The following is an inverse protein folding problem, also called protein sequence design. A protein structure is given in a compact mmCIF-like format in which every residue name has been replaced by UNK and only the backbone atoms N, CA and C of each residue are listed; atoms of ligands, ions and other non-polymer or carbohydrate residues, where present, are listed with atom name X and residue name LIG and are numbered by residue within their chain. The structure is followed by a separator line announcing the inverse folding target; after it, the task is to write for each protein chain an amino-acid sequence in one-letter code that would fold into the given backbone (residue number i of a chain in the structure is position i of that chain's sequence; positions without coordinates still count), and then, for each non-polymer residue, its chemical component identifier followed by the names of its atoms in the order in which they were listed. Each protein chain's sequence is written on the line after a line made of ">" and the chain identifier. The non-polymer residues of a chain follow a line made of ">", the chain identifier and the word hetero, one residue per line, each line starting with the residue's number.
data_IF_756692285543
#
_entry.id   IF_756692285543
#
_cell.length_a   1.000
_cell.length_b   1.000
_cell.length_c   1.000
_cell.angle_alpha   90.00
_cell.angle_beta   90.00
_cell.angle_gamma   90.00
#
_symmetry.space_group_name_H-M   'P 1'
#
loop_
_entity.id
_entity.type
_entity.pdbx_description
1 polymer ?
#
# COMPACT_ATOMS: atom_id res chain seq x y z
N UNK A 1 -22.86 10.27 24.97
CA UNK A 1 -23.32 8.96 23.80
C UNK A 1 -21.74 9.29 22.82
N UNK A 2 -21.33 8.53 22.54
CA UNK A 2 -20.30 8.18 21.49
C UNK A 2 -20.62 8.18 20.20
N UNK A 3 -19.82 8.99 19.45
CA UNK A 3 -20.78 9.38 17.68
C UNK A 3 -20.05 8.77 17.49
N UNK A 4 -19.65 7.25 17.71
CA UNK A 4 -19.35 6.05 16.81
C UNK A 4 -20.90 5.29 16.57
N UNK A 5 -21.65 5.70 18.26
CA UNK A 5 -22.92 4.57 18.51
C UNK A 5 -23.97 5.29 17.48
N UNK A 6 -24.17 6.92 16.98
CA UNK A 6 -25.25 7.29 16.21
C UNK A 6 -25.10 7.26 14.95
N UNK A 7 -23.58 6.94 14.43
CA UNK A 7 -23.41 6.39 13.14
C UNK A 7 -23.22 5.22 13.07
N UNK A 8 -23.35 3.49 14.31
CA UNK A 8 -23.94 2.80 14.01
C UNK A 8 -25.51 2.82 14.42
N UNK A 9 -26.75 3.19 14.86
CA UNK A 9 -27.96 3.60 14.67
C UNK A 9 -27.93 4.07 13.80
N UNK A 10 -28.19 4.45 13.08
CA UNK A 10 -28.19 5.73 11.65
C UNK A 10 -27.99 4.54 10.28
N UNK A 11 -26.85 3.84 10.53
CA UNK A 11 -26.30 2.80 9.51
C UNK A 11 -27.53 1.52 9.58
N UNK A 12 -27.22 0.92 10.70
CA UNK A 12 -28.56 -0.02 11.04
C UNK A 12 -30.01 0.51 10.25
N UNK A 13 -30.57 1.50 10.31
CA UNK A 13 -31.55 2.07 9.98
C UNK A 13 -31.64 2.31 8.56
N UNK A 14 -30.38 3.01 7.92
CA UNK A 14 -30.38 2.83 6.47
C UNK A 14 -30.35 1.38 5.47
N UNK A 15 -29.99 0.31 6.25
CA UNK A 15 -29.56 -0.97 5.60
C UNK A 15 -27.88 -0.87 4.70
N UNK A 16 -28.51 -1.97 4.24
CA UNK A 16 -26.82 -1.88 2.89
C UNK A 16 -27.09 -1.14 1.68
N UNK A 17 -25.58 -0.68 1.49
CA UNK A 17 -25.71 0.69 0.74
C UNK A 17 -24.36 1.75 1.04
N UNK A 18 -25.01 2.54 -0.17
CA UNK A 18 -24.03 3.48 -0.14
C UNK A 18 -25.32 5.02 -0.09
N UNK A 19 -25.07 5.59 1.04
CA UNK A 19 -26.23 6.54 1.31
C UNK A 19 -25.21 7.71 2.15
N UNK A 20 -25.82 9.07 2.27
CA UNK A 20 -25.39 10.22 2.54
C UNK A 20 -26.47 10.87 3.84
N UNK A 21 -25.48 11.32 4.89
CA UNK A 21 -26.45 11.59 6.19
C UNK A 21 -26.17 13.17 6.67
N UNK A 22 -26.64 13.86 7.68
CA UNK A 22 -25.73 14.89 7.84
C UNK A 22 -24.71 14.45 8.91
N UNK A 23 -23.86 15.13 8.95
CA UNK A 23 -22.20 14.26 9.71
C UNK A 23 -23.08 14.92 11.54
N UNK A 24 -22.69 13.43 12.32
CA UNK A 24 -22.31 13.86 13.78
C UNK A 24 -21.40 14.97 14.10
N UNK A 25 -20.56 14.93 13.86
CA UNK A 25 -19.19 15.70 13.98
C UNK A 25 -19.08 16.91 13.74
N UNK A 26 -19.95 17.63 12.79
CA UNK A 26 -19.54 18.64 12.22
C UNK A 26 -21.07 19.73 12.25
N UNK A 27 -22.31 19.00 12.13
CA UNK A 27 -23.60 19.64 11.09
C UNK A 27 -23.94 20.52 12.70
N UNK A 28 -23.54 20.42 13.47
CA UNK A 28 -24.30 21.09 14.80
C UNK A 28 -23.14 22.88 14.89
N UNK A 29 -22.09 22.87 14.32
CA UNK A 29 -20.98 23.99 14.13
C UNK A 29 -21.28 24.54 12.82
N UNK A 30 -22.13 24.49 12.20
CA UNK A 30 -22.00 24.72 10.32
C UNK A 30 -23.27 25.89 10.30
N UNK A 31 -22.98 26.21 9.24
CA UNK A 31 -24.47 27.44 8.72
C UNK A 31 -25.16 26.87 7.85
N UNK A 32 -25.13 25.55 7.30
CA UNK A 32 -25.99 24.83 6.58
C UNK A 32 -25.91 23.61 7.13
N UNK A 33 -26.98 23.32 8.34
CA UNK A 33 -26.88 22.43 9.41
C UNK A 33 -27.59 21.09 8.63
N UNK A 34 -28.24 21.68 7.55
CA UNK A 34 -29.11 20.08 6.45
C UNK A 34 -28.43 19.51 5.70
N UNK A 35 -27.38 19.92 5.19
CA UNK A 35 -26.26 19.74 4.42
C UNK A 35 -25.65 18.29 4.46
N UNK A 36 -26.07 17.27 3.53
CA UNK A 36 -25.33 15.89 4.00
C UNK A 36 -24.16 15.66 3.37
N UNK A 37 -23.27 15.70 4.82
CA UNK A 37 -21.65 15.70 4.14
C UNK A 37 -20.97 14.56 4.74
N UNK A 38 -22.11 13.51 5.44
CA UNK A 38 -20.94 12.26 5.67
C UNK A 38 -21.64 11.14 4.46
N UNK A 39 -20.69 10.66 3.90
CA UNK A 39 -21.17 9.48 3.35
C UNK A 39 -20.89 8.48 4.21
N UNK A 40 -21.51 7.42 3.68
CA UNK A 40 -21.60 5.50 4.64
C UNK A 40 -21.76 4.89 3.77
N UNK A 41 -20.90 3.62 3.74
CA UNK A 41 -21.31 2.48 2.82
C UNK A 41 -21.01 1.54 3.54
N UNK A 42 -22.73 0.81 3.91
CA UNK A 42 -22.77 -0.03 4.82
C UNK A 42 -22.92 -1.43 4.16
N UNK A 43 -22.20 -2.32 4.51
CA UNK A 43 -22.44 -3.80 4.69
C UNK A 43 -23.04 -4.35 5.47
N UNK A 44 -23.11 -5.73 5.49
CA UNK A 44 -23.59 -6.81 6.46
C UNK A 44 -23.68 -6.79 7.66
N UNK A 45 -21.64 -6.65 7.73
CA UNK A 45 -20.88 -6.43 9.32
C UNK A 45 -20.61 -5.30 9.50
N UNK A 46 -20.48 -4.32 8.74
CA UNK A 46 -19.42 -2.75 8.91
C UNK A 46 -19.86 -1.60 8.35
N UNK A 47 -20.16 -0.80 8.65
CA UNK A 47 -19.94 0.76 8.04
C UNK A 47 -19.13 1.45 7.96
N UNK A 48 -18.46 1.83 6.66
CA UNK A 48 -17.52 2.59 6.55
C UNK A 48 -18.09 4.13 5.87
N UNK A 49 -17.11 5.19 6.75
CA UNK A 49 -17.65 6.93 6.49
C UNK A 49 -16.81 7.61 6.63
N UNK A 50 -17.34 8.29 5.73
CA UNK A 50 -16.48 9.21 5.61
C UNK A 50 -17.18 10.65 5.37
N UNK A 51 -16.56 12.22 6.04
CA UNK A 51 -17.03 13.32 5.57
C UNK A 51 -16.39 14.47 4.84
N UNK A 52 -16.84 14.72 3.73
CA UNK A 52 -15.82 15.84 3.36
C UNK A 52 -15.44 17.21 3.81
N UNK A 53 -16.25 17.50 4.52
CA UNK A 53 -16.58 18.89 5.36
C UNK A 53 -15.33 18.82 6.64
N UNK A 54 -15.83 18.05 7.78
CA UNK A 54 -14.66 17.94 8.68
C UNK A 54 -13.46 16.93 8.61
N UNK A 55 -13.87 16.10 7.55
CA UNK A 55 -12.12 14.92 7.13
C UNK A 55 -13.12 13.73 7.90
N UNK A 56 -13.71 13.74 8.94
CA UNK A 56 -13.32 12.52 9.76
C UNK A 56 -14.04 11.66 9.09
N UNK A 57 -13.36 10.25 9.15
CA UNK A 57 -13.78 9.19 8.51
C UNK A 57 -13.25 7.82 9.75
N UNK A 58 -13.90 6.55 9.53
CA UNK A 58 -13.53 5.44 10.18
C UNK A 58 -14.30 4.29 9.57
N UNK A 59 -14.05 3.24 10.35
CA UNK A 59 -15.29 2.06 10.00
C UNK A 59 -15.64 1.77 11.29
N UNK A 60 -16.65 0.79 11.37
CA UNK A 60 -17.62 0.56 12.84
C UNK A 60 -18.37 -0.96 12.28
N UNK A 61 -17.69 -1.44 12.99
CA UNK A 61 -19.18 -3.09 12.92
C UNK A 61 -20.09 -3.43 13.98
N UNK A 62 -20.65 -4.12 13.30
CA UNK A 62 -22.35 -3.70 13.90
C UNK A 62 -22.03 -5.19 15.05
N UNK A 63 -21.19 -6.09 15.14
CA UNK A 63 -20.87 -7.33 15.51
C UNK A 63 -20.13 -7.11 16.72
N UNK A 64 -19.84 -7.20 17.58
CA UNK A 64 -18.77 -6.96 19.17
C UNK A 64 -18.19 -8.54 18.70
N UNK A 65 -18.40 -9.70 19.06
CA UNK A 65 -18.28 -11.12 19.13
C UNK A 65 -17.67 -11.78 17.66
N UNK A 66 -17.28 -10.98 16.64
CA UNK A 66 -16.62 -11.70 15.53
C UNK A 66 -15.14 -11.68 15.94
N UNK A 67 -14.62 -13.02 16.30
CA UNK A 67 -13.37 -13.53 16.64
C UNK A 67 -12.91 -12.98 15.21
N UNK A 68 -11.63 -12.39 15.26
CA UNK A 68 -11.06 -11.86 14.17
C UNK A 68 -10.41 -13.41 13.60
N UNK A 69 -11.39 -13.69 12.33
CA UNK A 69 -10.85 -14.85 11.21
C UNK A 69 -10.09 -14.13 10.53
N UNK A 70 -8.52 -14.10 10.98
CA UNK A 70 -7.63 -13.57 10.53
C UNK A 70 -7.94 -14.18 9.35
N UNK A 71 -8.74 -13.63 8.02
CA UNK A 71 -8.63 -14.39 6.59
C UNK A 71 -7.21 -14.31 6.20
N UNK A 72 -6.57 -15.60 6.53
CA UNK A 72 -5.61 -16.18 6.00
C UNK A 72 -5.67 -15.33 4.21
N UNK A 73 -4.60 -14.33 4.18
CA UNK A 73 -4.35 -13.35 3.41
C UNK A 73 -3.94 -14.56 2.07
N UNK A 74 -4.78 -15.31 1.02
CA UNK A 74 -4.19 -16.05 -0.31
C UNK A 74 -3.00 -14.79 -0.79
N UNK A 75 -1.84 -15.75 -0.47
CA UNK A 75 -0.59 -15.12 -1.01
C UNK A 75 -0.45 -15.25 -2.47
N UNK A 76 -1.21 -14.18 -3.47
CA UNK A 76 -0.75 -14.51 -4.97
C UNK A 76 0.81 -14.38 -5.36
N UNK A 77 0.48 -15.12 -5.79
CA UNK A 77 2.17 -15.68 -6.47
C UNK A 77 2.51 -15.09 -7.82
N UNK A 78 3.74 -14.19 -7.58
CA UNK A 78 4.00 -13.52 -8.90
C UNK A 78 3.89 -14.36 -10.40
N UNK A 79 3.47 -14.13 -11.13
CA UNK A 79 3.94 -14.95 -12.93
C UNK A 79 4.80 -14.97 -13.03
N UNK A 80 5.85 -16.24 -12.88
CA UNK A 80 7.30 -16.05 -13.20
C UNK A 80 7.37 -16.02 -15.12
N UNK A 81 6.64 -16.29 -15.37
CA UNK A 81 6.81 -16.14 -16.64
C UNK A 81 6.56 -14.90 -17.34
N UNK A 82 5.63 -13.78 -16.61
CA UNK A 82 5.47 -12.79 -17.00
C UNK A 82 6.44 -11.91 -16.74
N UNK A 83 7.15 -11.97 -15.16
CA UNK A 83 8.25 -11.43 -14.75
C UNK A 83 9.38 -11.65 -15.26
N UNK A 84 9.80 -12.96 -16.07
CA UNK A 84 10.98 -12.89 -16.76
C UNK A 84 11.67 -11.96 -17.75
N UNK A 85 10.18 -11.56 -19.04
CA UNK A 85 9.98 -10.80 -19.80
C UNK A 85 10.47 -9.54 -19.41
N UNK A 86 11.34 -9.35 -20.08
CA UNK A 86 12.04 -7.53 -20.16
C UNK A 86 11.67 -6.88 -21.52
N UNK A 87 11.58 -6.17 -21.94
CA UNK A 87 12.05 -4.99 -22.63
C UNK A 87 12.48 -3.86 -22.84
N UNK A 88 13.07 -3.24 -23.52
CA UNK A 88 13.75 -2.14 -23.20
C UNK A 88 12.49 -0.87 -23.49
N UNK A 89 12.03 0.28 -23.24
CA UNK A 89 10.85 1.29 -23.23
C UNK A 89 11.84 2.53 -22.94
N UNK A 90 12.89 2.57 -22.75
CA UNK A 90 13.30 4.24 -22.23
C UNK A 90 13.79 3.78 -20.78
N UNK A 91 13.63 3.23 -20.39
CA UNK A 91 13.85 2.66 -18.57
C UNK A 91 14.92 2.93 -18.60
N UNK A 92 16.13 2.75 -19.23
CA UNK A 92 17.73 3.17 -18.83
C UNK A 92 17.93 4.15 -18.79
N UNK A 93 17.11 4.93 -19.37
CA UNK A 93 17.89 6.79 -19.52
C UNK A 93 16.91 7.23 -18.50
N UNK A 94 15.72 6.90 -18.24
CA UNK A 94 15.04 6.96 -16.62
C UNK A 94 15.97 6.91 -15.71
N UNK A 95 16.44 5.54 -15.59
CA UNK A 95 17.76 4.82 -14.92
C UNK A 95 18.78 5.70 -14.92
N UNK A 96 19.51 6.50 -15.68
CA UNK A 96 20.37 7.29 -15.74
C UNK A 96 20.52 8.39 -15.23
N UNK A 97 19.47 9.28 -15.80
CA UNK A 97 18.63 10.57 -14.99
C UNK A 97 18.64 10.60 -13.90
N UNK A 98 18.37 9.25 -13.07
CA UNK A 98 18.22 8.98 -11.26
C UNK A 98 19.68 8.80 -10.60
N UNK A 99 20.56 9.07 -11.53
CA UNK A 99 22.34 8.66 -11.25
C UNK A 99 22.19 6.95 -11.11
N UNK A 100 21.37 5.94 -11.50
CA UNK A 100 21.22 4.63 -11.30
C UNK A 100 21.70 3.81 -12.43
N UNK A 101 23.48 3.11 -12.48
CA UNK A 101 23.44 1.83 -13.54
C UNK A 101 22.51 1.23 -13.53
N UNK A 102 22.75 0.55 -15.29
CA UNK A 102 22.20 -0.89 -15.76
C UNK A 102 22.41 -1.75 -15.04
N UNK A 103 23.98 -1.86 -14.65
CA UNK A 103 24.67 -2.91 -13.39
C UNK A 103 23.87 -2.91 -12.39
N UNK A 104 23.37 -2.04 -11.41
CA UNK A 104 22.49 -1.68 -10.52
C UNK A 104 21.40 -2.36 -10.29
N UNK A 105 20.66 -2.06 -11.38
CA UNK A 105 19.29 -2.92 -11.66
C UNK A 105 19.31 -3.81 -12.23
N UNK A 106 20.08 -4.28 -13.32
CA UNK A 106 20.42 -5.97 -13.25
C UNK A 106 20.13 -6.68 -11.88
N UNK A 107 21.40 -6.71 -11.00
CA UNK A 107 22.13 -7.26 -9.81
C UNK A 107 20.94 -7.61 -8.77
N UNK A 108 19.67 -6.62 -8.65
CA UNK A 108 18.69 -5.92 -7.91
C UNK A 108 17.00 -7.42 -9.05
N UNK A 109 17.76 -7.26 -9.97
CA UNK A 109 16.32 -8.30 -10.90
C UNK A 109 15.41 -6.72 -11.46
N UNK A 110 15.78 -5.88 -11.17
CA UNK A 110 14.54 -5.23 -12.02
C UNK A 110 14.38 -5.37 -13.54
N UNK A 111 13.19 -5.14 -13.46
CA UNK A 111 12.76 -5.56 -15.08
C UNK A 111 12.46 -4.26 -15.65
N UNK A 112 12.28 -4.01 -16.81
CA UNK A 112 11.42 -3.15 -18.04
C UNK A 112 10.41 -3.42 -18.33
N UNK A 113 9.12 -2.99 -18.75
CA UNK A 113 7.97 -3.39 -19.03
C UNK A 113 7.16 -2.36 -19.44
N UNK A 114 6.08 -2.43 -20.29
CA UNK A 114 5.23 -1.33 -20.79
C UNK A 114 3.88 -2.40 -20.12
N UNK A 115 3.17 -1.77 -19.39
CA UNK A 115 2.26 -2.14 -18.53
C UNK A 115 1.23 -1.34 -18.57
N UNK A 116 -0.46 -2.26 -18.59
CA UNK A 116 -1.67 -1.05 -18.30
C UNK A 116 -1.77 -0.24 -16.78
N UNK A 117 -1.73 0.65 -16.53
CA UNK A 117 -1.63 1.75 -14.87
C UNK A 117 -3.09 2.62 -15.60
N UNK A 118 -3.31 1.98 -14.41
CA UNK A 118 -5.33 2.18 -14.41
C UNK A 118 -5.81 3.55 -14.21
N UNK A 119 -4.46 4.34 -13.28
CA UNK A 119 -4.78 5.76 -12.17
C UNK A 119 -4.70 6.52 -14.18
N UNK A 120 -4.21 6.28 -15.24
CA UNK A 120 -3.18 6.34 -16.37
C UNK A 120 -4.17 6.03 -17.73
N UNK A 121 -5.34 5.02 -17.38
CA UNK A 121 -6.00 4.43 -18.44
C UNK A 121 -5.40 4.78 -19.52
N UNK A 122 -4.12 4.00 -19.58
CA UNK A 122 -3.62 3.24 -20.98
C UNK A 122 -2.23 2.08 -20.27
N UNK A 123 -1.26 1.77 -21.74
CA UNK A 123 -0.59 1.03 -21.05
C UNK A 123 0.57 2.00 -20.97
N UNK A 124 1.68 2.13 -20.18
CA UNK A 124 3.12 2.67 -19.75
C UNK A 124 4.24 2.68 -19.98
N UNK A 125 5.52 2.85 -20.13
CA UNK A 125 7.17 2.50 -19.30
C UNK A 125 6.91 2.35 -18.34
N UNK A 126 7.44 1.79 -17.74
CA UNK A 126 7.23 0.83 -16.17
C UNK A 126 8.72 0.13 -15.92
N UNK A 127 9.06 0.87 -14.88
CA UNK A 127 10.36 -0.20 -14.12
C UNK A 127 9.08 -1.43 -13.03
N UNK A 128 10.22 -2.85 -13.10
CA UNK A 128 9.19 -3.71 -12.30
C UNK A 128 10.03 -3.53 -11.09
N UNK A 129 9.86 -3.72 -9.98
CA UNK A 129 10.45 -4.44 -8.60
C UNK A 129 10.39 -5.66 -8.36
N UNK A 130 11.21 -6.27 -8.31
CA UNK A 130 11.16 -7.66 -7.31
C UNK A 130 11.12 -7.69 -5.54
N UNK A 131 10.14 -8.41 -5.36
CA UNK A 131 10.47 -8.30 -3.87
C UNK A 131 10.40 -9.99 -3.77
N UNK A 132 11.99 -10.43 -3.34
CA UNK A 132 12.20 -11.54 -3.55
C UNK A 132 12.74 -12.45 -1.52
N UNK A 133 12.04 -13.46 -1.68
CA UNK A 133 12.23 -13.77 -0.50
C UNK A 133 13.19 -15.47 -0.39
N UNK A 134 14.02 -15.64 0.06
CA UNK A 134 14.43 -17.21 -0.07
C UNK A 134 14.57 -17.58 -1.90
N UNK A 135 14.76 -16.25 -2.36
CA UNK A 135 14.63 -16.46 -4.22
C UNK A 135 13.64 -16.78 -5.00
N UNK A 136 12.65 -16.75 -4.07
CA UNK A 136 11.46 -17.05 -4.33
C UNK A 136 10.45 -15.48 -4.60
N UNK A 137 10.05 -14.57 -5.75
CA UNK A 137 9.82 -13.60 -6.31
C UNK A 137 8.20 -14.19 -5.51
N UNK A 138 7.66 -13.18 -4.20
CA UNK A 138 6.50 -13.22 -3.78
C UNK A 138 5.92 -11.73 -4.26
N UNK A 139 5.85 -10.54 -4.91
CA UNK A 139 5.49 -9.49 -4.83
C UNK A 139 6.38 -8.74 -6.01
N UNK A 140 5.80 -8.31 -6.50
CA UNK A 140 6.39 -7.31 -8.19
C UNK A 140 5.75 -5.83 -7.96
N UNK A 141 5.94 -5.17 -7.51
CA UNK A 141 5.74 -3.67 -7.78
C UNK A 141 6.05 -3.15 -8.74
N UNK A 142 5.07 -2.24 -9.67
CA UNK A 142 5.39 -1.17 -10.94
C UNK A 142 5.17 -0.34 -11.10
N UNK A 143 6.26 0.79 -11.52
CA UNK A 143 5.94 1.94 -11.52
C UNK A 143 6.00 2.57 -12.93
N UNK A 144 4.93 3.11 -13.29
CA UNK A 144 5.32 4.10 -14.13
C UNK A 144 6.43 5.26 -13.81
N UNK A 145 7.21 5.23 -14.89
CA UNK A 145 8.03 6.99 -15.09
C UNK A 145 8.08 7.81 -15.04
N UNK A 146 7.53 7.81 -16.11
CA UNK A 146 6.96 9.32 -16.71
C UNK A 146 6.11 10.12 -15.83
N UNK A 147 5.10 9.14 -15.32
CA UNK A 147 4.06 10.02 -14.47
C UNK A 147 4.00 8.92 -12.83
N UNK A 148 4.55 8.80 -11.91
CA UNK A 148 4.48 7.64 -10.85
C UNK A 148 2.86 7.06 -11.02
N UNK A 149 2.72 6.56 -11.71
CA UNK A 149 1.59 5.62 -12.11
C UNK A 149 2.04 4.18 -11.19
N UNK A 150 1.05 3.53 -10.46
CA UNK A 150 1.41 2.32 -9.78
C UNK A 150 0.95 1.17 -9.96
N UNK A 151 1.16 0.29 -10.01
CA UNK A 151 -0.05 -1.07 -10.43
C UNK A 151 1.06 -2.60 -9.18
N UNK A 152 0.34 -3.70 -9.03
CA UNK A 152 1.81 -4.87 -8.92
C UNK A 152 0.71 -5.84 -9.18
N UNK A 153 1.70 -6.84 -8.87
CA UNK A 153 1.32 -8.50 -8.96
C UNK A 153 1.74 -9.11 -7.77
N UNK A 154 1.20 -10.13 -7.18
CA UNK A 154 1.61 -10.64 -5.69
C UNK A 154 1.18 -10.70 -4.95
N UNK A 155 1.37 -10.73 -3.44
CA UNK A 155 1.22 -9.88 -2.05
C UNK A 155 2.54 -9.51 -1.48
N UNK A 156 2.65 -8.36 -1.03
CA UNK A 156 3.99 -7.77 -0.50
C UNK A 156 3.88 -8.27 1.26
N UNK A 157 4.87 -9.22 1.36
CA UNK A 157 4.91 -10.11 2.88
C UNK A 157 6.37 -9.39 3.35
N UNK A 158 7.54 -9.23 2.01
CA UNK A 158 8.73 -8.61 2.97
C UNK A 158 9.24 -7.53 2.46
N UNK A 159 10.20 -6.66 3.03
CA UNK A 159 10.88 -5.62 2.20
C UNK A 159 11.76 -5.78 0.96
N UNK A 160 11.70 -5.05 -0.15
CA UNK A 160 12.29 -4.78 -1.08
C UNK A 160 14.06 -5.19 -0.77
N UNK A 161 14.37 -6.34 -1.55
CA UNK A 161 15.70 -6.34 -1.30
C UNK A 161 16.26 -6.96 -0.30
N UNK A 162 15.67 -7.95 0.34
CA UNK A 162 15.81 -8.45 1.74
C UNK A 162 16.71 -9.72 1.87
N UNK A 163 16.50 -10.24 -0.05
CA UNK A 163 17.58 -11.46 0.07
C UNK A 163 19.29 -10.76 0.19
N UNK A 164 19.28 -9.53 -0.18
CA UNK A 164 20.62 -9.42 -0.89
C UNK A 164 21.27 -8.23 0.15
N UNK A 165 20.59 -8.51 1.54
CA UNK A 165 21.30 -7.57 2.93
C UNK A 165 22.22 -8.77 3.50
N UNK A 166 23.26 -7.94 3.82
CA UNK A 166 24.07 -8.37 4.02
C UNK A 166 23.89 -8.57 5.83
N UNK A 167 24.43 -9.66 6.16
CA UNK A 167 23.76 -9.69 8.07
C UNK A 167 25.39 -8.97 8.92
N UNK A 168 25.10 -7.48 8.96
CA UNK A 168 25.75 -6.47 9.34
C UNK A 168 24.67 -6.04 10.66
N UNK A 169 25.35 -5.34 11.50
CA UNK A 169 25.19 -4.60 12.78
C UNK A 169 23.55 -3.69 12.74
N UNK A 170 23.92 -3.07 10.83
CA UNK A 170 22.95 -2.16 10.98
C UNK A 170 22.50 -2.15 9.58
N UNK A 171 21.12 -1.84 9.17
CA UNK A 171 20.16 -1.78 8.13
C UNK A 171 19.66 -0.72 7.63
N UNK A 172 19.77 0.19 6.40
CA UNK A 172 19.46 1.47 6.25
C UNK A 172 17.95 0.82 5.41
N UNK A 173 17.01 1.77 5.90
CA UNK A 173 15.45 1.51 5.69
C UNK A 173 15.04 2.54 4.33
N UNK A 174 14.75 2.30 3.02
CA UNK A 174 14.16 3.17 2.65
C UNK A 174 12.53 3.38 2.67
N UNK A 175 12.41 4.61 2.49
CA UNK A 175 10.88 4.69 1.83
C UNK A 175 10.38 4.03 0.83
N UNK A 176 11.13 4.33 -0.31
CA UNK A 176 10.92 3.58 -1.92
C UNK A 176 12.39 3.04 -2.47
N UNK A 177 11.93 1.95 -3.78
CA UNK A 177 12.81 1.22 -4.30
C UNK A 177 13.81 1.94 -5.22
N UNK A 178 13.22 3.35 -5.63
CA UNK A 178 14.37 3.89 -6.25
C UNK A 178 15.23 4.60 -5.29
N UNK A 179 15.06 4.97 -3.68
CA UNK A 179 15.72 5.23 -2.92
C UNK A 179 16.40 4.76 -2.47
N UNK A 180 15.95 3.24 -2.44
CA UNK A 180 17.16 2.08 -1.77
C UNK A 180 18.08 1.51 -3.03
N UNK A 181 17.60 1.86 -4.25
CA UNK A 181 18.76 1.72 -5.56
C UNK A 181 19.84 2.55 -5.60
N UNK A 182 19.43 4.15 -5.06
CA UNK A 182 20.66 5.10 -4.93
C UNK A 182 21.87 4.20 -3.93
N UNK A 183 20.91 4.02 -2.53
CA UNK A 183 22.53 3.36 -1.64
C UNK A 183 23.24 2.33 -2.50
N UNK A 184 22.29 1.50 -2.60
CA UNK A 184 23.15 0.23 -3.73
C UNK A 184 24.36 1.09 -5.01
N UNK A 185 24.15 1.50 -5.70
CA UNK A 185 24.61 2.46 -6.33
C UNK A 185 25.58 3.18 -6.10
N UNK A 186 25.65 3.38 -4.88
CA UNK A 186 27.02 3.76 -4.06
C UNK A 186 27.40 3.11 -2.84
N UNK A 187 27.33 1.73 -3.29
CA UNK A 187 28.02 0.57 -2.66
C UNK A 187 27.48 0.29 -1.04
N UNK A 188 26.30 0.36 -0.40
CA UNK A 188 25.75 0.16 0.56
C UNK A 188 24.60 -0.99 0.02
N UNK A 189 25.31 -2.25 0.35
CA UNK A 189 24.49 -3.51 0.06
C UNK A 189 23.34 -3.72 1.71
N UNK A 190 23.69 -2.90 2.57
CA UNK A 190 22.54 -3.66 3.80
C UNK A 190 21.47 -2.63 3.56
N UNK A 191 20.45 -2.13 2.40
CA UNK A 191 19.61 -1.42 2.20
C UNK A 191 18.17 -1.93 2.11
N UNK A 192 17.54 -1.71 2.85
CA UNK A 192 15.45 -2.08 2.09
C UNK A 192 15.07 -1.13 1.98
N UNK A 193 13.81 -1.50 1.24
CA UNK A 193 12.40 -0.80 1.05
C UNK A 193 11.44 -0.95 1.36
N UNK A 194 10.55 -0.48 2.19
CA UNK A 194 9.09 -0.90 2.08
C UNK A 194 8.39 -0.68 1.53
N UNK A 195 7.39 -1.87 1.52
CA UNK A 195 6.82 -2.10 0.04
C UNK A 195 5.39 -1.10 -0.32
N UNK A 196 4.85 -0.24 0.68
CA UNK A 196 3.67 0.48 0.71
C UNK A 196 3.91 1.79 1.44
N UNK A 197 4.75 2.27 1.38
CA UNK A 197 5.30 3.68 2.22
C UNK A 197 5.04 3.89 3.53
N UNK A 198 5.18 4.68 4.31
CA UNK A 198 5.10 5.23 5.26
C UNK A 198 3.72 5.32 5.66
N UNK A 199 3.11 4.72 7.38
CA UNK A 199 1.85 5.13 7.74
C UNK A 199 1.17 6.86 7.81
N UNK A 200 0.47 6.81 7.27
CA UNK A 200 -0.36 8.32 7.73
C UNK A 200 -0.56 8.47 8.97
N UNK A 201 -1.13 7.60 10.10
CA UNK A 201 -1.60 7.82 11.23
C UNK A 201 -1.39 7.01 11.95
N UNK A 202 -1.00 7.72 13.34
CA UNK A 202 -0.58 6.78 14.23
C UNK A 202 -1.84 7.36 15.87
N UNK A 203 -2.29 6.58 16.08
CA UNK A 203 -3.21 7.26 17.15
C UNK A 203 -2.89 6.56 18.32
N UNK A 204 -2.52 7.37 19.37
CA UNK A 204 -2.30 6.69 20.95
C UNK A 204 -1.33 5.56 20.68
N UNK A 205 -0.01 5.42 19.70
CA UNK A 205 0.79 4.32 19.58
C UNK A 205 0.79 3.45 18.91
N UNK A 206 -0.70 3.23 18.61
CA UNK A 206 -1.12 2.32 17.86
C UNK A 206 -1.77 2.27 16.29
N UNK A 207 -1.25 1.53 15.90
CA UNK A 207 -1.71 1.10 14.43
C UNK A 207 -2.79 0.98 14.12
N UNK A 208 -3.73 1.80 13.05
CA UNK A 208 -4.89 1.41 12.92
C UNK A 208 -5.06 -0.57 12.02
N UNK A 209 -6.00 -1.02 12.47
CA UNK A 209 -6.18 -2.42 12.50
C UNK A 209 -6.27 -2.96 10.93
N UNK A 210 -6.84 -1.95 10.08
CA UNK A 210 -6.44 -2.14 8.62
C UNK A 210 -5.59 -1.49 7.98
N UNK A 211 -4.64 -1.03 8.75
CA UNK A 211 -3.31 -0.15 8.42
C UNK A 211 -2.05 -1.33 8.32
N UNK A 212 -2.62 -2.42 9.78
CA UNK A 212 -1.66 -3.82 10.41
C UNK A 212 -1.06 -4.28 9.10
N UNK A 213 -2.36 -4.49 8.30
CA UNK A 213 -1.52 -5.53 7.21
C UNK A 213 -0.66 -4.97 6.47
N UNK A 214 -0.29 -3.94 6.52
CA UNK A 214 0.82 -2.61 5.22
C UNK A 214 2.27 -3.33 6.04
N UNK A 215 1.98 -3.85 7.50
CA UNK A 215 3.38 -4.21 8.66
C UNK A 215 3.42 -5.45 8.47
N UNK A 216 3.01 -6.30 8.05
CA UNK A 216 3.55 -7.92 7.42
C UNK A 216 4.76 -8.21 7.23
N UNK A 217 5.72 -6.98 6.63
CA UNK A 217 6.63 -7.62 6.27
C UNK A 217 7.92 -7.28 7.73
N UNK A 218 7.25 -7.13 8.54
CA UNK A 218 8.25 -6.33 9.42
C UNK A 218 8.07 -8.12 10.63
N UNK A 219 7.08 -8.32 10.84
CA UNK A 219 7.13 -9.58 11.58
C UNK A 219 7.46 -10.63 10.50
N UNK A 220 7.49 -10.52 9.41
CA UNK A 220 7.97 -12.10 8.84
C UNK A 220 9.89 -12.00 8.50
N UNK A 221 9.98 -10.83 8.62
CA UNK A 221 11.65 -10.47 8.77
C UNK A 221 12.24 -10.98 9.71
N UNK A 222 11.54 -10.95 10.88
CA UNK A 222 11.99 -11.30 12.44
C UNK A 222 12.37 -12.98 12.29
N UNK A 223 11.78 -13.66 11.19
CA UNK A 223 11.96 -14.88 11.44
C UNK A 223 13.61 -15.69 11.03
N UNK A 224 14.07 -14.44 10.22
CA UNK A 224 15.49 -14.84 9.73
C UNK A 224 16.40 -14.23 10.95
#
# INVERSE_FOLDING_TARGET
>A
MELSSIIRADALKLGSGQHKINCPFCSGNRKKRDQKTLSLKVDNSVVVFNCWHCQENGSIRFEDNVKYIRRETVVHAVDKKWYEISSENGSLSYLKSRGISEGTAKSIGVKFKNHYIASEKKEMPCLVFPYASKGEIEFAKIRSFPTKGFSSQGSAVNFFNIDNVETNDWIIICEGEMDCLSFIEVGYKSVVSIPHGAVMKVIDGKIDAHEDGKFKFIWNSKKK
#
